data_IF_704882210002
#
_entry.id   IF_704882210002
#
_cell.length_a   1.000
_cell.length_b   1.000
_cell.length_c   1.000
_cell.angle_alpha   90.00
_cell.angle_beta   90.00
_cell.angle_gamma   90.00
#
_symmetry.space_group_name_H-M   'P 1'
#
loop_
_entity.id
_entity.type
_entity.pdbx_description
1 polymer ?
#
# COMPACT_ATOMS: atom_id res chain seq x y z
N UNK A 1 6.16 -28.51 -9.94
CA UNK A 1 5.79 -27.85 -9.01
C UNK A 1 5.22 -28.82 -7.61
N UNK A 2 4.45 -29.24 -8.22
CA UNK A 2 4.10 -31.13 -7.31
C UNK A 2 5.15 -31.77 -6.52
N UNK A 3 6.62 -31.84 -7.51
CA UNK A 3 7.48 -32.91 -6.59
C UNK A 3 8.37 -32.27 -5.52
N UNK A 4 8.66 -30.98 -5.98
CA UNK A 4 9.02 -29.84 -4.92
C UNK A 4 8.20 -29.80 -3.48
N UNK A 5 7.15 -29.35 -4.03
CA UNK A 5 5.88 -29.45 -2.64
C UNK A 5 5.85 -31.24 -2.05
N UNK A 6 6.24 -32.23 -2.88
CA UNK A 6 6.39 -33.64 -2.09
C UNK A 6 7.27 -34.02 -1.06
N UNK A 7 8.52 -33.33 -1.82
CA UNK A 7 9.48 -33.26 -0.88
C UNK A 7 9.19 -32.69 0.68
N UNK A 8 9.10 -31.39 0.75
CA UNK A 8 8.64 -30.49 2.02
C UNK A 8 7.39 -31.37 2.63
N UNK A 9 6.36 -32.15 2.25
CA UNK A 9 5.29 -32.55 2.51
C UNK A 9 6.03 -33.91 3.28
N UNK A 10 6.82 -34.34 2.53
CA UNK A 10 7.49 -35.98 3.42
C UNK A 10 8.24 -35.24 5.10
N UNK A 11 9.15 -34.49 4.39
CA UNK A 11 9.63 -33.83 5.76
C UNK A 11 8.89 -33.31 6.95
N UNK A 12 7.95 -32.95 6.44
CA UNK A 12 6.39 -32.84 7.24
C UNK A 12 5.83 -33.88 8.13
N UNK A 13 5.76 -35.23 7.58
CA UNK A 13 5.28 -35.91 7.57
C UNK A 13 3.55 -35.59 6.99
N UNK A 14 3.76 -35.07 6.43
CA UNK A 14 2.43 -34.77 5.33
C UNK A 14 2.19 -35.74 4.42
N UNK A 15 1.61 -37.34 4.41
CA UNK A 15 1.57 -38.56 3.60
C UNK A 15 0.80 -38.39 2.59
N UNK A 16 -0.40 -37.49 3.02
CA UNK A 16 -1.76 -37.53 2.04
C UNK A 16 -1.62 -36.57 0.67
N UNK A 17 -1.90 -37.53 -0.58
CA UNK A 17 -1.51 -36.81 -1.28
C UNK A 17 -2.80 -35.16 -1.70
N UNK A 18 -3.67 -35.08 -0.81
CA UNK A 18 -4.46 -34.25 -0.58
C UNK A 18 -3.87 -33.14 -0.01
N UNK A 19 -3.23 -32.31 0.69
CA UNK A 19 -2.35 -31.60 1.01
C UNK A 19 -1.75 -30.41 -0.02
N UNK A 20 -0.91 -31.66 -0.81
CA UNK A 20 -0.38 -31.05 -1.76
C UNK A 20 -1.36 -30.38 -2.68
N UNK A 21 -2.09 -31.13 -2.99
CA UNK A 21 -3.25 -30.94 -4.19
C UNK A 21 -4.43 -29.82 -3.67
N UNK A 22 -4.44 -29.30 -2.10
CA UNK A 22 -5.70 -28.32 -1.91
C UNK A 22 -4.16 -27.06 -1.84
N UNK A 23 -3.00 -27.49 -1.64
CA UNK A 23 -2.22 -26.06 -1.43
C UNK A 23 -1.77 -25.41 -2.65
N UNK A 24 -1.69 -26.01 -3.99
CA UNK A 24 -1.68 -25.93 -5.34
C UNK A 24 -3.02 -25.37 -5.91
N UNK A 25 -4.46 -25.92 -5.12
CA UNK A 25 -5.63 -24.78 -6.13
C UNK A 25 -5.77 -23.74 -4.91
N UNK A 26 -5.42 -23.79 -4.08
CA UNK A 26 -5.04 -22.14 -3.18
C UNK A 26 -4.43 -21.10 -3.26
N UNK A 27 -3.40 -21.89 -4.18
CA UNK A 27 -2.60 -20.78 -4.94
C UNK A 27 -2.82 -20.73 -6.68
N UNK A 28 -3.79 -20.99 -7.04
CA UNK A 28 -3.91 -21.42 -8.35
C UNK A 28 -3.28 -21.52 -9.22
N UNK A 29 -2.47 -22.97 -9.14
CA UNK A 29 -1.27 -23.52 -9.61
C UNK A 29 -1.68 -24.82 -10.54
N UNK A 30 -1.61 -25.68 -11.24
CA UNK A 30 -2.19 -26.83 -11.57
C UNK A 30 -1.26 -27.77 -11.43
N UNK A 31 -1.93 -28.89 -10.25
CA UNK A 31 -1.47 -30.07 -10.07
C UNK A 31 -0.71 -30.90 -11.07
N UNK A 32 -0.95 -30.89 -12.17
CA UNK A 32 -0.25 -31.63 -12.73
C UNK A 32 -0.04 -30.80 -13.67
N UNK A 33 1.68 -30.01 -13.79
CA UNK A 33 2.15 -29.37 -14.33
C UNK A 33 3.69 -30.11 -14.70
N UNK A 34 3.74 -30.23 -16.07
CA UNK A 34 5.03 -30.67 -16.57
C UNK A 34 6.08 -29.51 -17.26
N UNK A 35 6.04 -28.64 -16.38
CA UNK A 35 6.70 -27.65 -16.59
C UNK A 35 8.10 -27.54 -15.45
N UNK A 36 9.35 -27.33 -15.63
CA UNK A 36 10.32 -27.79 -14.83
C UNK A 36 10.52 -26.39 -14.29
N UNK A 37 10.42 -26.08 -12.66
CA UNK A 37 10.82 -24.88 -11.87
C UNK A 37 11.31 -23.91 -12.47
N UNK A 38 12.56 -24.46 -13.05
CA UNK A 38 13.49 -23.50 -13.72
C UNK A 38 12.56 -22.52 -14.70
N UNK A 39 11.40 -23.06 -15.26
CA UNK A 39 10.51 -22.62 -16.43
C UNK A 39 9.55 -21.81 -15.75
N UNK A 40 9.41 -21.94 -14.44
CA UNK A 40 8.26 -20.69 -13.63
C UNK A 40 8.78 -19.64 -13.87
N UNK A 41 7.48 -18.45 -14.43
CA UNK A 41 7.83 -16.77 -14.09
C UNK A 41 8.04 -16.61 -12.43
N UNK A 42 8.80 -15.44 -12.09
CA UNK A 42 8.66 -15.38 -11.03
C UNK A 42 7.45 -15.60 -9.76
N UNK A 43 6.19 -14.43 -10.79
CA UNK A 43 5.05 -15.15 -10.00
C UNK A 43 4.46 -16.36 -9.74
N UNK A 44 4.61 -17.41 -10.74
CA UNK A 44 4.28 -18.93 -10.17
C UNK A 44 5.51 -19.60 -9.41
N UNK A 45 6.74 -19.03 -9.30
CA UNK A 45 7.36 -19.61 -7.74
C UNK A 45 7.19 -19.02 -6.56
N UNK A 46 6.64 -17.81 -6.73
CA UNK A 46 6.02 -17.37 -5.35
C UNK A 46 4.88 -17.74 -5.07
N UNK A 47 4.09 -17.89 -5.93
CA UNK A 47 2.73 -18.60 -5.51
C UNK A 47 3.44 -20.25 -4.94
N UNK A 48 4.37 -20.86 -5.44
CA UNK A 48 4.84 -22.13 -5.08
C UNK A 48 5.22 -22.21 -4.14
N UNK A 49 6.01 -21.19 -3.37
CA UNK A 49 6.37 -20.72 -2.00
C UNK A 49 5.46 -20.63 -0.94
N UNK A 50 4.44 -19.73 -1.32
CA UNK A 50 2.83 -19.64 -0.48
C UNK A 50 2.40 -21.23 -0.57
N UNK A 51 1.86 -21.91 -1.82
CA UNK A 51 1.58 -22.94 -1.44
C UNK A 51 2.34 -24.12 -0.22
N UNK A 52 3.49 -23.94 -0.04
CA UNK A 52 4.58 -24.53 0.80
C UNK A 52 4.13 -24.10 2.29
N UNK A 53 3.80 -22.52 2.04
CA UNK A 53 3.78 -22.28 3.13
C UNK A 53 2.50 -22.65 3.73
N UNK A 54 1.06 -22.78 3.32
CA UNK A 54 -0.46 -23.38 3.75
C UNK A 54 -0.47 -24.38 3.59
N UNK A 55 0.51 -25.55 3.27
CA UNK A 55 0.29 -26.70 3.23
C UNK A 55 -0.10 -27.29 4.63
N UNK A 56 0.47 -27.24 5.44
CA UNK A 56 0.21 -27.52 6.62
C UNK A 56 -0.82 -27.04 7.10
N UNK A 57 -1.56 -26.25 6.51
CA UNK A 57 -2.74 -25.69 7.18
C UNK A 57 -2.45 -24.71 8.36
N UNK A 58 -1.76 -24.07 8.64
CA UNK A 58 -1.17 -22.69 9.52
C UNK A 58 -2.19 -21.97 10.36
N UNK A 59 -2.29 -21.61 11.45
CA UNK A 59 -2.77 -20.51 11.77
C UNK A 59 -2.35 -19.01 11.51
N UNK A 60 -1.42 -19.24 11.48
CA UNK A 60 -0.18 -17.89 11.09
C UNK A 60 0.38 -18.12 10.08
N UNK A 61 0.34 -17.37 8.95
CA UNK A 61 1.77 -17.47 8.23
C UNK A 61 2.49 -15.73 8.12
N UNK A 62 3.66 -15.88 7.73
CA UNK A 62 4.52 -15.40 7.64
C UNK A 62 5.07 -15.10 6.12
N UNK A 63 4.61 -13.74 5.88
CA UNK A 63 5.24 -13.83 4.17
C UNK A 63 6.49 -12.54 4.47
N UNK A 64 7.62 -13.03 3.81
CA UNK A 64 8.64 -12.08 3.52
C UNK A 64 8.31 -11.71 2.30
N UNK A 65 8.54 -9.96 1.97
CA UNK A 65 8.29 -9.79 0.70
C UNK A 65 7.92 -10.68 -0.58
N UNK A 66 6.35 -10.78 -0.03
CA UNK A 66 5.74 -11.74 -1.23
C UNK A 66 5.19 -11.10 -2.53
N UNK A 67 5.70 -9.95 -2.12
CA UNK A 67 5.24 -8.97 -3.68
C UNK A 67 6.48 -8.50 -4.62
N UNK A 68 7.51 -8.70 -3.67
CA UNK A 68 8.72 -7.98 -4.50
C UNK A 68 9.20 -8.35 -5.84
N UNK A 69 9.66 -7.67 -6.69
CA UNK A 69 10.08 -8.00 -7.86
C UNK A 69 8.81 -8.66 -8.90
N UNK A 70 7.59 -9.30 -8.95
CA UNK A 70 6.73 -9.06 -9.33
C UNK A 70 6.35 -7.83 -10.70
N UNK A 71 5.58 -8.01 -11.50
CA UNK A 71 5.20 -6.80 -12.24
C UNK A 71 3.43 -6.74 -12.06
N UNK A 72 2.94 -5.38 -12.70
CA UNK A 72 2.06 -5.21 -11.83
C UNK A 72 0.80 -6.16 -11.85
N UNK A 73 1.20 -6.59 -12.68
CA UNK A 73 -0.49 -7.69 -12.71
C UNK A 73 -0.09 -9.06 -11.72
N UNK A 74 1.20 -9.51 -11.24
CA UNK A 74 1.36 -10.19 -10.43
C UNK A 74 1.02 -9.84 -9.11
N UNK A 75 1.91 -8.89 -9.13
CA UNK A 75 1.23 -7.91 -7.84
C UNK A 75 0.16 -7.77 -7.68
N UNK A 76 -1.06 -7.44 -8.44
CA UNK A 76 -2.35 -7.80 -8.12
C UNK A 76 -2.73 -8.93 -7.46
N UNK A 77 -2.39 -10.25 -8.88
CA UNK A 77 -2.55 -11.55 -8.50
C UNK A 77 -2.72 -11.87 -6.83
N UNK A 78 -1.21 -11.64 -6.73
CA UNK A 78 -0.74 -12.30 -5.24
C UNK A 78 -1.43 -11.49 -4.18
N UNK A 79 -1.98 -10.43 -4.40
CA UNK A 79 -2.68 -9.49 -3.39
C UNK A 79 -3.88 -9.99 -3.20
N UNK A 80 -4.31 -10.09 -3.96
CA UNK A 80 -5.98 -10.63 -4.07
C UNK A 80 -6.25 -12.02 -3.61
N UNK A 81 -5.07 -12.63 -3.69
CA UNK A 81 -4.99 -14.46 -3.24
C UNK A 81 -4.49 -14.67 -1.97
N UNK A 82 -3.93 -13.44 -1.23
CA UNK A 82 -3.48 -13.31 -0.26
C UNK A 82 -4.48 -12.99 0.47
N UNK A 83 -5.67 -11.64 0.07
CA UNK A 83 -7.07 -11.57 1.04
C UNK A 83 -7.85 -12.65 0.72
N UNK A 84 -8.03 -13.26 -0.78
CA UNK A 84 -9.06 -14.57 -0.70
C UNK A 84 -8.42 -15.38 0.80
N UNK A 85 -7.20 -15.50 0.59
CA UNK A 85 -7.00 -16.75 1.87
C UNK A 85 -7.30 -16.45 3.50
N UNK A 86 -6.80 -14.90 3.60
CA UNK A 86 -7.60 -14.44 4.90
C UNK A 86 -9.20 -14.67 5.40
N UNK A 87 -9.84 -14.11 3.80
CA UNK A 87 -11.39 -13.78 4.25
C UNK A 87 -11.93 -15.44 4.17
N UNK A 88 -11.57 -16.75 3.68
CA UNK A 88 -12.09 -17.61 3.40
C UNK A 88 -11.26 -18.97 4.76
N UNK A 89 -10.36 -18.40 5.02
CA UNK A 89 -9.80 -19.30 6.23
C UNK A 89 -9.48 -18.64 7.86
N UNK A 90 -10.02 -17.38 7.72
CA UNK A 90 -9.72 -16.90 9.14
C UNK A 90 -8.57 -17.02 9.37
N UNK A 91 -7.64 -16.86 8.78
CA UNK A 91 -5.84 -17.10 8.98
C UNK A 91 -5.27 -15.67 9.24
N UNK A 92 -4.13 -15.39 10.11
CA UNK A 92 -3.80 -14.41 10.44
C UNK A 92 -2.61 -14.56 9.67
N UNK A 93 -2.46 -13.34 8.70
CA UNK A 93 -0.42 -12.99 7.83
C UNK A 93 -0.01 -12.19 8.07
N UNK A 94 1.06 -11.53 8.63
CA UNK A 94 1.98 -11.40 8.39
C UNK A 94 2.80 -11.29 7.24
N UNK A 95 3.27 -9.86 6.92
CA UNK A 95 3.62 -9.37 5.49
C UNK A 95 4.75 -8.58 5.88
N UNK A 96 5.67 -8.82 5.18
CA UNK A 96 6.50 -7.31 5.14
C UNK A 96 6.29 -7.16 3.95
N UNK A 97 7.05 -5.76 4.00
CA UNK A 97 6.85 -5.44 2.53
C UNK A 97 7.05 -3.60 2.54
N UNK A 98 8.43 -2.95 1.24
CA UNK A 98 8.62 -2.06 1.04
C UNK A 98 7.69 -1.09 0.12
N UNK A 99 6.56 -1.77 -0.21
CA UNK A 99 5.46 -1.05 -1.60
C UNK A 99 4.73 -0.59 -0.63
N UNK A 100 4.20 0.83 0.07
CA UNK A 100 3.52 0.96 1.13
C UNK A 100 2.26 0.85 0.43
N UNK A 101 2.51 1.29 -0.82
CA UNK A 101 1.07 1.53 -1.60
C UNK A 101 0.08 0.27 -2.08
N UNK A 102 0.55 -0.83 -2.28
CA UNK A 102 0.33 -2.43 -1.89
C UNK A 102 -0.53 -2.76 -0.92
N UNK A 103 0.78 -2.68 0.07
CA UNK A 103 0.22 -2.59 1.76
C UNK A 103 -1.13 -2.05 1.98
N UNK A 104 -1.24 -0.77 1.68
CA UNK A 104 -2.63 0.28 2.65
C UNK A 104 -3.38 -0.69 1.21
N UNK A 105 -3.71 -1.51 0.65
CA UNK A 105 -4.67 -2.07 -0.06
C UNK A 105 -4.89 -3.70 0.51
N UNK A 106 -4.32 -4.46 1.63
CA UNK A 106 -3.94 -5.18 2.06
C UNK A 106 -4.02 -5.16 3.38
N UNK A 107 -3.45 -4.55 3.87
CA UNK A 107 -3.38 -4.69 5.50
C UNK A 107 -4.80 -4.44 5.91
N UNK A 108 -4.86 -5.14 7.50
CA UNK A 108 -5.95 -4.23 8.38
C UNK A 108 -5.05 -3.54 9.33
N UNK A 109 -3.62 -3.84 9.63
CA UNK A 109 -2.97 -3.34 11.05
C UNK A 109 -1.65 -3.25 10.11
N UNK A 110 -1.19 -2.20 10.93
CA UNK A 110 0.39 -1.85 10.30
C UNK A 110 1.54 -1.59 11.26
N UNK A 111 2.39 -1.72 10.88
CA UNK A 111 3.73 -1.74 11.66
C UNK A 111 4.75 -1.40 11.50
N UNK A 112 5.72 -0.10 11.32
CA UNK A 112 6.41 0.40 11.01
C UNK A 112 7.55 0.58 11.80
N UNK A 113 8.81 -0.24 10.89
CA UNK A 113 10.46 -0.69 11.48
C UNK A 113 11.24 0.02 11.37
N UNK A 114 12.18 0.99 12.10
CA UNK A 114 13.21 1.47 11.12
C UNK A 114 14.44 1.03 11.86
N UNK A 115 15.14 0.93 11.53
CA UNK A 115 16.89 -0.21 12.33
C UNK A 115 16.52 -0.99 13.37
N UNK A 116 15.84 -1.99 13.06
CA UNK A 116 15.53 -3.00 13.61
C UNK A 116 14.54 -2.69 15.06
N UNK A 117 14.06 -1.38 15.21
CA UNK A 117 13.03 -1.00 16.14
C UNK A 117 11.73 -0.66 15.66
N UNK A 118 11.05 -1.41 16.64
CA UNK A 118 9.59 -0.99 15.68
C UNK A 118 9.02 0.17 16.06
N UNK A 119 8.89 1.34 15.69
CA UNK A 119 8.72 2.47 15.94
C UNK A 119 6.53 2.98 15.97
N UNK A 120 5.90 2.34 15.60
CA UNK A 120 4.67 2.57 15.80
C UNK A 120 3.95 1.28 15.35
N UNK A 121 2.38 0.70 15.80
CA UNK A 121 1.74 -0.33 15.43
C UNK A 121 0.16 -0.17 15.24
N UNK A 122 -0.27 0.36 14.50
CA UNK A 122 -1.81 1.21 14.50
C UNK A 122 -2.65 0.06 13.41
N UNK A 123 -3.86 0.33 13.65
CA UNK A 123 -4.80 -0.26 12.61
C UNK A 123 -4.49 0.96 11.54
N UNK A 124 -5.13 0.41 10.28
CA UNK A 124 -4.64 1.23 8.88
C UNK A 124 -6.01 2.19 8.79
N UNK A 125 -7.06 1.56 9.51
CA UNK A 125 -8.42 2.56 9.51
C UNK A 125 -7.87 3.98 10.30
N UNK A 126 -6.71 3.97 11.94
CA UNK A 126 -6.59 4.70 12.47
C UNK A 126 -5.91 6.22 11.65
N UNK A 127 -4.58 4.90 11.25
CA UNK A 127 -3.85 5.56 10.02
C UNK A 127 -4.54 6.67 9.07
N UNK A 128 -5.30 5.94 8.37
CA UNK A 128 -6.10 6.70 7.40
C UNK A 128 -7.06 7.94 8.24
N UNK A 129 -7.55 7.68 9.29
CA UNK A 129 -7.63 9.09 10.09
C UNK A 129 -6.86 10.30 10.35
N UNK A 130 -5.75 10.17 10.55
CA UNK A 130 -4.81 10.68 10.82
C UNK A 130 -3.85 11.28 9.72
N UNK A 131 -4.43 11.13 8.52
CA UNK A 131 -3.89 11.65 6.92
C UNK A 131 -4.69 12.84 6.90
N UNK A 132 -3.56 13.81 6.70
CA UNK A 132 -4.31 15.13 6.25
C UNK A 132 -4.70 15.08 4.73
N UNK A 133 -5.92 15.78 5.20
CA UNK A 133 -6.77 16.27 4.05
C UNK A 133 -6.71 18.14 3.71
N UNK A 134 -5.88 18.45 2.50
CA UNK A 134 -5.43 19.55 2.53
C UNK A 134 -5.94 20.18 0.98
N UNK A 135 -6.21 20.91 0.92
CA UNK A 135 -6.13 21.83 -1.14
C UNK A 135 -5.11 22.66 -0.85
N UNK A 136 -4.30 22.00 -2.22
CA UNK A 136 -2.93 22.47 -2.92
C UNK A 136 -3.44 23.57 -3.99
N UNK A 137 -2.88 24.63 -4.12
CA UNK A 137 -2.84 25.39 -5.26
C UNK A 137 -1.04 25.67 -5.65
N UNK A 138 -1.40 25.93 -7.29
CA UNK A 138 -0.34 26.61 -7.58
C UNK A 138 -0.64 27.51 -8.72
N UNK A 139 -0.02 28.84 -8.31
CA UNK A 139 -0.71 30.09 -8.82
C UNK A 139 0.59 30.97 -8.85
N UNK A 140 0.64 31.88 -10.01
CA UNK A 140 1.41 32.67 -10.44
C UNK A 140 2.25 33.43 -9.13
N UNK A 141 1.53 33.54 -7.91
CA UNK A 141 1.57 34.21 -6.46
C UNK A 141 0.83 34.17 -5.56
N UNK A 142 1.89 32.74 -4.57
CA UNK A 142 1.33 32.35 -3.38
C UNK A 142 0.61 33.28 -2.47
N UNK A 143 1.48 33.92 -1.82
CA UNK A 143 1.44 34.62 -0.80
C UNK A 143 -0.11 36.05 -1.26
N UNK A 144 -0.16 36.56 -2.75
CA UNK A 144 -1.22 37.42 -3.14
C UNK A 144 -2.21 36.38 -2.89
N UNK A 145 -2.39 35.00 -3.11
CA UNK A 145 -3.47 34.39 -2.88
C UNK A 145 -3.75 33.77 -1.83
N UNK A 146 -3.16 33.72 -0.97
CA UNK A 146 -3.19 33.31 0.61
C UNK A 146 -3.70 34.44 1.46
N UNK A 147 -3.28 35.67 0.89
CA UNK A 147 -4.35 36.99 1.19
C UNK A 147 -5.24 37.01 0.86
N UNK A 148 -5.89 36.84 -0.68
CA UNK A 148 -6.98 37.15 -0.62
C UNK A 148 -8.14 35.88 -0.33
N UNK A 149 -7.57 34.25 0.09
CA UNK A 149 -8.15 33.71 0.69
C UNK A 149 -8.90 33.96 2.48
N UNK A 150 -7.46 35.04 2.47
CA UNK A 150 -8.31 35.26 4.17
C UNK A 150 -8.78 36.61 4.26
N UNK A 151 -8.69 37.26 3.63
CA UNK A 151 -9.83 38.80 3.38
C UNK A 151 -10.81 38.47 2.48
N UNK A 152 -11.06 37.50 1.60
CA UNK A 152 -12.59 37.66 1.45
C UNK A 152 -13.02 36.12 1.41
N UNK A 153 -12.46 35.25 1.63
CA UNK A 153 -13.17 34.06 2.12
C UNK A 153 -12.84 33.68 3.81
N UNK A 154 -11.87 34.40 4.52
CA UNK A 154 -12.11 34.31 5.73
C UNK A 154 -11.07 32.91 6.45
N UNK A 155 -10.60 32.30 5.53
CA UNK A 155 -9.74 31.28 5.64
C UNK A 155 -8.39 31.41 6.60
N UNK A 156 -8.05 30.79 7.28
CA UNK A 156 -7.10 30.85 8.35
C UNK A 156 -6.42 30.20 8.44
N UNK A 157 -5.99 28.59 7.79
CA UNK A 157 -5.42 27.61 7.82
C UNK A 157 -4.98 27.85 6.28
N UNK A 158 -3.71 28.54 6.18
CA UNK A 158 -3.04 28.99 5.35
C UNK A 158 -1.66 28.85 4.97
N UNK A 159 -1.04 27.69 4.38
CA UNK A 159 0.42 27.30 4.09
C UNK A 159 0.86 27.85 3.17
N UNK A 160 2.21 29.03 2.98
CA UNK A 160 2.52 29.23 1.43
C UNK A 160 4.17 28.78 1.39
N UNK A 161 3.98 27.72 0.80
CA UNK A 161 5.39 26.97 0.55
C UNK A 161 5.96 26.69 -0.41
N UNK A 162 5.91 28.09 -1.55
CA UNK A 162 6.83 28.56 -2.22
C UNK A 162 6.31 29.56 -2.43
N UNK A 163 7.45 30.59 -3.54
CA UNK A 163 6.32 31.70 -4.46
C UNK A 163 5.26 31.35 -5.40
N UNK A 164 4.57 29.96 -5.52
CA UNK A 164 4.17 29.91 -6.48
C UNK A 164 2.95 28.71 -5.84
N UNK A 165 3.24 27.96 -4.37
CA UNK A 165 2.65 26.76 -3.99
C UNK A 165 2.16 27.87 -3.29
N UNK A 166 0.68 27.28 -2.37
CA UNK A 166 0.09 26.83 -1.20
C UNK A 166 -0.97 25.87 -0.72
N UNK A 167 -0.82 25.65 0.44
CA UNK A 167 -1.71 24.73 1.33
C UNK A 167 -2.51 25.43 1.74
N UNK A 168 -3.51 24.54 1.46
CA UNK A 168 -4.85 25.21 2.39
C UNK A 168 -6.02 23.78 3.38
N UNK A 169 -5.51 23.85 4.70
CA UNK A 169 -5.98 22.69 5.37
C UNK A 169 -7.59 23.21 6.11
N UNK A 170 -8.53 24.10 5.95
CA UNK A 170 -10.16 24.15 5.70
C UNK A 170 -10.32 23.43 4.37
N UNK A 171 -10.91 22.52 5.06
CA UNK A 171 -11.63 21.73 3.57
C UNK A 171 -12.98 22.22 3.53
N UNK A 172 -13.60 23.35 4.32
CA UNK A 172 -15.01 24.07 4.12
C UNK A 172 -14.53 24.81 2.77
N UNK A 173 -13.71 25.10 2.52
CA UNK A 173 -13.04 25.77 0.91
C UNK A 173 -13.63 25.08 0.02
N UNK A 174 -14.66 26.18 -1.02
CA UNK A 174 -15.01 25.92 -2.03
C UNK A 174 -13.79 26.14 -3.44
N UNK A 175 -13.16 24.63 -3.68
CA UNK A 175 -11.95 25.15 -4.77
C UNK A 175 -12.56 25.67 -6.25
N UNK A 176 -13.53 25.52 -6.54
CA UNK A 176 -14.10 26.39 -7.71
C UNK A 176 -14.10 27.95 -7.14
N UNK A 177 -14.64 28.64 -5.99
CA UNK A 177 -14.93 29.72 -5.84
C UNK A 177 -13.15 29.93 -5.39
N UNK A 178 -12.21 29.24 -4.74
CA UNK A 178 -11.16 29.92 -4.76
C UNK A 178 -10.63 30.16 -6.11
N UNK A 179 -10.19 28.95 -7.09
CA UNK A 179 -10.11 29.53 -8.30
C UNK A 179 -10.60 30.50 -8.91
N UNK A 180 -11.88 30.93 -8.89
CA UNK A 180 -12.57 32.51 -9.74
C UNK A 180 -11.98 33.29 -8.81
N UNK A 181 -11.78 33.86 -7.60
CA UNK A 181 -11.17 34.67 -6.51
C UNK A 181 -9.67 34.77 -7.33
N UNK A 182 -8.71 34.18 -7.73
CA UNK A 182 -7.75 34.36 -7.93
C UNK A 182 -7.54 34.67 -9.43
N UNK A 183 -8.22 34.45 -10.27
CA UNK A 183 -8.36 34.67 -11.43
C UNK A 183 -8.80 36.26 -12.01
N UNK A 184 -9.97 36.51 -10.55
CA UNK A 184 -10.65 37.51 -10.86
C UNK A 184 -9.40 38.92 -10.40
N UNK A 185 -8.49 38.50 -9.57
CA UNK A 185 -7.59 39.08 -9.03
C UNK A 185 -5.76 39.26 -9.89
N UNK A 186 -6.43 38.55 -11.12
CA UNK A 186 -5.05 38.56 -12.10
C UNK A 186 -4.32 37.63 -11.84
N UNK A 187 -4.50 36.39 -11.14
CA UNK A 187 -3.57 35.25 -10.85
C UNK A 187 -3.92 34.30 -12.10
N UNK A 188 -2.85 33.90 -12.44
CA UNK A 188 -2.84 32.15 -13.06
C UNK A 188 -3.04 31.21 -12.01
N UNK A 189 -4.07 30.24 -11.78
CA UNK A 189 -4.00 29.24 -11.50
C UNK A 189 -3.41 28.07 -12.48
N UNK A 190 -2.22 27.23 -12.15
CA UNK A 190 -1.93 25.81 -13.11
C UNK A 190 -2.02 24.62 -12.39
N UNK A 191 -2.63 24.83 -11.06
CA UNK A 191 -3.25 23.56 -10.56
C UNK A 191 -3.92 23.90 -9.04
N UNK A 192 -4.93 23.07 -9.06
CA UNK A 192 -6.47 23.08 -7.71
C UNK A 192 -6.51 21.75 -7.29
N UNK A 193 -5.88 21.22 -6.03
CA UNK A 193 -5.97 19.65 -5.92
C UNK A 193 -6.25 19.34 -4.43
N UNK A 194 -7.12 18.59 -4.42
CA UNK A 194 -7.19 17.53 -3.05
C UNK A 194 -6.16 17.14 -2.78
N UNK A 195 -5.34 17.05 -1.95
CA UNK A 195 -4.65 16.15 -1.74
C UNK A 195 -4.74 15.43 -0.32
N UNK A 196 -4.58 14.19 0.05
CA UNK A 196 -4.77 13.41 0.92
C UNK A 196 -3.20 12.64 0.98
N UNK A 197 -2.87 12.98 2.53
CA UNK A 197 -1.31 12.16 2.71
C UNK A 197 -1.67 10.87 2.70
N UNK A 198 -0.89 10.44 1.79
CA UNK A 198 -0.45 8.79 1.75
C UNK A 198 0.32 7.95 3.05
N UNK A 199 0.35 6.51 2.55
CA UNK A 199 1.32 5.93 3.72
C UNK A 199 2.78 6.46 3.96
N UNK A 200 3.13 6.72 1.71
CA UNK A 200 3.98 6.45 2.40
C UNK A 200 4.53 8.04 2.71
N UNK A 201 3.75 8.95 2.64
CA UNK A 201 4.35 10.68 3.59
C UNK A 201 3.88 10.55 4.87
N UNK A 202 3.26 9.19 5.58
CA UNK A 202 3.23 9.19 7.11
C UNK A 202 4.45 8.27 7.47
N UNK A 203 4.77 7.36 6.46
CA UNK A 203 6.39 6.72 6.97
C UNK A 203 7.25 7.56 6.64
N UNK A 204 7.72 8.83 6.00
CA UNK A 204 8.57 9.62 6.00
C UNK A 204 8.48 10.91 7.19
N UNK A 205 7.71 10.29 7.45
CA UNK A 205 6.93 11.67 8.42
C UNK A 205 7.63 10.77 10.14
N UNK A 206 7.58 9.51 10.39
CA UNK A 206 7.75 8.80 11.09
C UNK A 206 9.28 8.13 11.46
N UNK A 207 9.93 8.21 10.40
CA UNK A 207 11.48 7.77 9.77
C UNK A 207 12.08 9.28 9.92
N UNK A 208 11.59 9.90 10.08
CA UNK A 208 12.77 11.37 10.04
C UNK A 208 12.98 11.85 7.76
N UNK A 209 12.28 10.94 7.12
CA UNK A 209 12.57 11.37 6.38
C UNK A 209 13.85 11.01 5.34
N UNK A 210 14.10 10.06 6.29
CA UNK A 210 15.35 9.08 5.59
C UNK A 210 14.60 8.30 4.84
N UNK A 211 14.61 7.45 3.39
CA UNK A 211 13.67 6.59 2.77
C UNK A 211 14.13 5.62 3.03
N UNK A 212 13.90 4.46 2.32
CA UNK A 212 14.03 2.91 2.75
C UNK A 212 15.10 2.62 2.15
N UNK A 213 15.89 2.59 2.58
CA UNK A 213 17.49 2.23 1.98
C UNK A 213 17.53 0.49 1.58
#
# INVERSE_FOLDING_TARGET
GTENLRIFADLRGLKSPKYIKGALEVVNLPYRDKKLFSQYSLGMKQRLAIALAVMHNPELLILDEPINGLDPIGIAEVRDFIRELCDATGKTILISSHILSEISLLADDIGIIDHGVLLEEESLEELEAKNGKYLRFTVSNAALAANLLQSKLGIQNIEVDSANELTVCDLRLDTGAAVRLFVDAGLSVSDAHLYEDTLEDYFKQVTGGEGIA
#
